data_IF_600507607013
#
_entry.id   IF_600507607013
#
_cell.length_a   1.000
_cell.length_b   1.000
_cell.length_c   1.000
_cell.angle_alpha   90.00
_cell.angle_beta   90.00
_cell.angle_gamma   90.00
#
_symmetry.space_group_name_H-M   'P 1'
#
loop_
_entity.id
_entity.type
_entity.pdbx_description
1 polymer ?
#
# COMPACT_ATOMS: atom_id res chain seq x y z
N UNK A 1 4.47 27.41 7.32
CA UNK A 1 3.64 27.98 6.02
C UNK A 1 2.63 26.55 5.81
N UNK A 2 2.01 26.83 5.51
CA UNK A 2 0.73 25.56 4.90
C UNK A 2 0.63 25.49 3.83
N UNK A 3 1.74 24.85 2.78
CA UNK A 3 1.52 25.21 1.83
C UNK A 3 -0.01 24.55 1.01
N UNK A 4 -0.26 24.93 -0.04
CA UNK A 4 -1.53 24.41 -0.68
C UNK A 4 -1.29 22.58 -1.27
N UNK A 5 -1.97 22.09 -1.14
CA UNK A 5 -1.72 20.36 -1.55
C UNK A 5 -1.22 20.36 -2.98
N UNK A 6 -0.19 19.47 -3.23
CA UNK A 6 -0.17 19.16 -4.45
C UNK A 6 -1.25 18.83 -5.49
N UNK A 7 -1.70 18.98 -6.80
CA UNK A 7 -3.00 18.55 -7.36
C UNK A 7 -2.12 17.54 -8.60
N UNK A 8 -2.79 16.30 -8.56
CA UNK A 8 -2.55 15.12 -10.01
C UNK A 8 -3.82 15.66 -10.78
N UNK A 9 -3.47 15.90 -12.28
CA UNK A 9 -4.28 16.75 -12.50
C UNK A 9 -4.30 15.59 -14.04
N UNK A 10 -5.60 15.72 -14.73
CA UNK A 10 -5.65 15.55 -16.40
C UNK A 10 -4.09 15.95 -17.13
N UNK A 11 -3.68 17.16 -17.09
CA UNK A 11 -2.84 17.28 -17.59
C UNK A 11 -1.35 16.47 -17.61
N UNK A 12 -1.14 16.16 -16.33
CA UNK A 12 0.03 15.39 -15.60
C UNK A 12 -0.24 13.47 -16.12
N UNK A 13 -1.93 13.59 -16.65
CA UNK A 13 -2.36 12.40 -17.04
C UNK A 13 -1.44 12.25 -18.44
N UNK A 14 -1.43 12.91 -18.96
CA UNK A 14 -1.47 13.34 -20.37
C UNK A 14 -0.23 13.23 -21.06
N UNK A 15 1.08 13.40 -20.13
CA UNK A 15 2.31 13.14 -20.24
C UNK A 15 2.55 11.60 -21.05
N UNK A 16 3.71 11.30 -21.59
CA UNK A 16 3.72 10.29 -22.23
C UNK A 16 3.98 8.87 -21.35
N UNK A 17 2.94 8.23 -21.61
CA UNK A 17 2.85 7.13 -19.82
C UNK A 17 3.84 5.78 -20.66
N UNK A 18 5.04 6.19 -19.80
CA UNK A 18 6.09 4.95 -19.41
C UNK A 18 6.79 4.46 -20.93
N UNK A 19 8.11 4.30 -20.49
CA UNK A 19 8.46 3.78 -22.05
C UNK A 19 8.99 2.30 -20.96
N UNK A 20 10.09 1.22 -21.57
CA UNK A 20 10.18 0.44 -21.06
C UNK A 20 11.12 0.40 -19.72
N UNK A 21 11.94 1.79 -19.57
CA UNK A 21 12.29 1.74 -18.00
C UNK A 21 11.16 2.13 -17.00
N UNK A 22 9.81 1.84 -16.91
CA UNK A 22 8.84 2.46 -15.97
C UNK A 22 7.84 1.07 -16.63
N UNK A 23 8.10 -0.02 -17.11
CA UNK A 23 7.53 -1.27 -17.35
C UNK A 23 8.09 -2.39 -16.83
N UNK A 24 7.40 -2.91 -15.88
CA UNK A 24 7.42 -4.03 -15.03
C UNK A 24 7.99 -4.99 -16.21
N UNK A 25 8.92 -6.39 -16.22
CA UNK A 25 9.14 -7.39 -16.58
C UNK A 25 7.91 -8.39 -16.58
N UNK A 26 7.20 -9.04 -17.22
CA UNK A 26 6.49 -10.30 -17.16
C UNK A 26 6.81 -11.53 -16.02
N UNK A 27 5.63 -11.56 -15.22
CA UNK A 27 6.12 -12.65 -14.44
C UNK A 27 6.11 -13.49 -14.99
N UNK A 28 6.66 -14.73 -15.26
CA UNK A 28 6.84 -15.86 -16.34
C UNK A 28 6.57 -17.22 -15.59
N UNK A 29 6.66 -18.23 -16.40
CA UNK A 29 6.33 -19.98 -15.66
C UNK A 29 7.62 -20.40 -15.41
N UNK A 30 7.54 -20.87 -14.15
CA UNK A 30 6.47 -21.19 -13.35
C UNK A 30 6.17 -19.91 -12.35
N UNK A 31 5.41 -20.00 -11.76
CA UNK A 31 4.86 -18.41 -10.85
C UNK A 31 5.34 -18.64 -9.67
N UNK A 32 5.82 -17.62 -9.16
CA UNK A 32 6.12 -17.58 -7.96
C UNK A 32 5.58 -18.85 -7.24
N UNK A 33 6.52 -19.25 -6.04
CA UNK A 33 5.60 -20.12 -5.19
C UNK A 33 4.88 -19.47 -4.15
N UNK A 34 3.95 -19.79 -3.70
CA UNK A 34 2.74 -19.53 -2.70
C UNK A 34 3.75 -20.00 -1.53
N UNK A 35 3.58 -18.69 -0.68
CA UNK A 35 4.41 -18.50 0.77
C UNK A 35 3.38 -19.39 1.62
N UNK A 36 2.03 -19.49 1.50
CA UNK A 36 0.98 -20.32 2.27
C UNK A 36 0.12 -20.83 0.97
N UNK A 37 -0.16 -22.11 1.30
CA UNK A 37 -0.60 -22.93 0.32
C UNK A 37 -2.10 -23.31 0.16
N UNK A 38 -2.87 -22.32 1.20
CA UNK A 38 -4.30 -22.26 1.49
C UNK A 38 -4.99 -21.06 1.94
N UNK A 39 -3.82 -20.02 2.05
CA UNK A 39 -4.31 -18.40 1.79
C UNK A 39 -3.70 -17.96 0.89
N UNK A 40 -3.97 -16.87 0.88
CA UNK A 40 -4.11 -15.70 -0.01
C UNK A 40 -2.82 -14.60 0.42
N UNK A 41 -1.53 -14.83 0.20
CA UNK A 41 -1.49 -13.02 0.94
C UNK A 41 -1.19 -11.69 -0.22
N UNK A 42 -1.72 -10.71 0.33
CA UNK A 42 -1.20 -9.57 -0.57
C UNK A 42 -0.99 -8.48 0.38
N UNK A 43 -1.11 -7.18 -0.21
CA UNK A 43 -0.24 -5.85 0.11
C UNK A 43 0.91 -6.04 1.42
N UNK A 44 1.83 -6.79 1.29
CA UNK A 44 2.74 -6.99 2.37
C UNK A 44 3.87 -5.53 2.57
N UNK A 45 4.19 -5.17 3.81
CA UNK A 45 5.44 -4.33 4.34
C UNK A 45 6.45 -5.05 5.28
N UNK A 46 7.19 -3.83 4.96
CA UNK A 46 8.50 -4.46 6.51
C UNK A 46 7.99 -3.72 7.59
N UNK A 47 8.19 -4.83 9.01
CA UNK A 47 8.39 -3.95 9.92
C UNK A 47 9.45 -3.54 9.96
N UNK A 48 9.51 -1.76 9.78
CA UNK A 48 10.34 -0.55 10.10
C UNK A 48 11.47 -1.00 11.00
N UNK A 49 13.02 -0.44 11.44
CA UNK A 49 13.52 0.55 12.22
C UNK A 49 12.75 1.69 12.25
N UNK A 50 13.41 2.49 12.85
CA UNK A 50 12.86 4.17 13.21
C UNK A 50 13.83 4.46 12.23
N UNK A 51 14.63 4.46 11.40
CA UNK A 51 15.18 4.65 10.66
C UNK A 51 14.46 4.49 9.03
N UNK A 52 13.63 4.25 9.01
CA UNK A 52 12.98 3.59 7.60
C UNK A 52 13.45 2.23 7.39
N UNK A 53 14.37 1.44 7.82
CA UNK A 53 15.04 0.17 7.46
C UNK A 53 13.93 -0.52 7.80
N UNK A 54 14.31 -2.04 7.09
CA UNK A 54 13.88 -3.88 8.01
C UNK A 54 14.22 -3.77 8.61
N UNK A 55 13.64 -4.17 10.09
CA UNK A 55 13.98 -5.07 11.06
C UNK A 55 14.22 -6.24 10.39
N UNK A 56 15.41 -6.66 11.71
CA UNK A 56 16.31 -7.68 11.16
C UNK A 56 15.83 -8.16 12.76
N UNK A 57 15.88 -9.37 13.13
CA UNK A 57 15.61 -10.56 14.46
C UNK A 57 16.04 -11.66 14.37
N UNK A 58 17.01 -11.98 14.83
CA UNK A 58 18.03 -13.50 14.80
C UNK A 58 18.07 -13.43 13.21
N UNK A 59 18.45 -12.66 12.24
CA UNK A 59 18.78 -13.05 10.87
C UNK A 59 17.86 -13.07 10.20
N UNK A 60 16.57 -12.97 10.39
CA UNK A 60 15.73 -13.15 9.45
C UNK A 60 14.97 -11.31 9.55
N UNK A 61 14.44 -10.86 7.84
CA UNK A 61 13.64 -9.40 8.38
C UNK A 61 12.48 -9.91 8.42
N UNK A 62 11.98 -9.09 9.22
CA UNK A 62 10.54 -9.30 9.50
C UNK A 62 9.48 -8.22 8.58
N UNK A 63 8.43 -8.94 8.19
CA UNK A 63 7.51 -8.65 7.49
C UNK A 63 5.85 -8.98 8.32
N UNK A 64 5.29 -7.65 7.23
CA UNK A 64 4.19 -8.14 7.59
C UNK A 64 2.81 -8.11 6.40
N UNK A 65 1.75 -8.99 6.05
CA UNK A 65 0.83 -9.02 5.02
C UNK A 65 -0.18 -8.86 5.79
N UNK A 66 -1.25 -8.73 4.25
CA UNK A 66 -2.87 -8.98 4.66
C UNK A 66 -2.93 -10.74 4.02
N UNK A 67 -3.48 -11.34 4.90
CA UNK A 67 -4.17 -12.95 4.34
C UNK A 67 -5.62 -13.24 4.49
N UNK A 68 -5.97 -14.13 4.10
CA UNK A 68 -7.45 -14.58 3.81
C UNK A 68 -7.34 -15.97 3.50
N UNK A 69 -8.37 -16.89 3.52
CA UNK A 69 -8.10 -18.12 3.40
C UNK A 69 -8.86 -18.23 1.57
N UNK A 70 -7.96 -18.96 0.39
CA UNK A 70 -7.99 -18.86 -0.98
C UNK A 70 -9.48 -19.60 -1.31
N UNK A 71 -10.37 -19.15 -1.08
CA UNK A 71 -11.65 -19.79 -0.96
C UNK A 71 -12.56 -18.63 -1.85
N UNK A 72 -13.29 -19.22 -2.40
CA UNK A 72 -14.50 -18.17 -3.07
C UNK A 72 -13.44 -17.27 -4.53
N UNK A 73 -14.25 -16.35 -4.95
CA UNK A 73 -14.24 -15.22 -5.90
C UNK A 73 -12.82 -14.21 -4.82
N UNK A 74 -11.32 -14.60 -5.94
CA UNK A 74 -10.21 -13.47 -4.88
C UNK A 74 -10.78 -12.64 -4.28
N UNK A 75 -11.65 -11.72 -5.05
CA UNK A 75 -12.16 -10.27 -4.19
C UNK A 75 -12.78 -10.30 -3.11
N UNK A 76 -13.22 -11.41 -2.14
CA UNK A 76 -13.82 -11.70 -1.25
C UNK A 76 -12.68 -11.87 -0.16
N UNK A 77 -11.67 -12.18 -0.43
CA UNK A 77 -10.62 -11.92 0.20
C UNK A 77 -10.60 -10.82 1.40
N UNK A 78 -10.84 -9.51 1.04
CA UNK A 78 -11.34 -8.03 1.77
C UNK A 78 -12.19 -8.21 3.03
N UNK A 79 -13.20 -9.25 2.80
CA UNK A 79 -14.32 -9.43 3.74
C UNK A 79 -13.81 -10.93 5.10
N UNK A 80 -12.55 -11.18 4.73
CA UNK A 80 -11.82 -11.56 5.89
C UNK A 80 -10.33 -11.76 5.50
N UNK A 81 -10.37 -10.58 5.60
CA UNK A 81 -8.75 -10.34 5.43
C UNK A 81 -8.07 -9.68 6.95
N UNK A 82 -7.45 -10.21 7.25
CA UNK A 82 -6.21 -10.72 8.55
C UNK A 82 -4.48 -10.42 8.76
N UNK A 83 -4.28 -9.84 9.28
CA UNK A 83 -2.37 -9.06 9.42
C UNK A 83 -1.79 -10.87 9.93
N UNK A 84 -0.97 -10.43 9.24
CA UNK A 84 -0.25 -12.11 9.25
C UNK A 84 1.41 -11.15 9.23
N UNK A 85 2.07 -11.75 10.16
CA UNK A 85 3.60 -11.46 10.15
C UNK A 85 4.71 -13.07 9.17
N UNK A 86 5.18 -12.83 8.72
CA UNK A 86 6.37 -13.08 7.88
C UNK A 86 7.59 -12.81 8.39
N UNK A 87 8.64 -14.11 7.99
CA UNK A 87 10.16 -13.83 8.35
C UNK A 87 10.40 -13.70 6.88
N UNK A 88 11.69 -13.21 6.48
CA UNK A 88 11.89 -13.47 5.13
C UNK A 88 13.69 -13.77 5.19
N UNK A 89 14.64 -15.18 4.94
CA UNK A 89 15.70 -15.21 5.27
C UNK A 89 16.36 -15.40 3.70
N UNK A 90 17.34 -14.39 2.94
CA UNK A 90 17.78 -14.65 1.48
C UNK A 90 16.39 -14.43 1.02
N UNK A 91 16.07 -15.24 0.16
CA UNK A 91 15.25 -15.45 -1.10
C UNK A 91 14.07 -16.54 -0.43
N UNK A 92 13.78 -16.32 0.68
CA UNK A 92 12.98 -17.23 1.29
C UNK A 92 11.83 -17.12 2.49
N UNK A 93 11.05 -17.38 2.54
CA UNK A 93 9.70 -16.72 3.07
C UNK A 93 9.25 -17.85 4.07
N UNK A 94 8.46 -17.12 5.10
CA UNK A 94 8.55 -18.38 6.20
C UNK A 94 7.05 -17.71 6.89
N UNK A 95 6.20 -18.37 7.16
CA UNK A 95 4.81 -17.63 7.73
C UNK A 95 5.21 -18.11 9.07
N UNK A 96 4.80 -17.12 9.93
CA UNK A 96 5.04 -16.66 11.53
C UNK A 96 3.59 -17.03 12.00
N UNK A 97 2.81 -17.25 11.48
CA UNK A 97 1.37 -17.15 11.68
C UNK A 97 0.37 -15.51 11.53
N UNK A 98 -0.72 -15.62 12.44
CA UNK A 98 -1.58 -14.22 12.12
C UNK A 98 -0.88 -13.79 13.52
N UNK A 99 -0.75 -12.00 12.77
CA UNK A 99 0.07 -10.97 13.75
C UNK A 99 -0.78 -10.89 15.30
N UNK A 100 -2.31 -11.18 15.13
CA UNK A 100 -3.02 -10.83 16.26
C UNK A 100 -3.82 -11.78 16.49
N UNK A 101 -4.57 -12.40 17.83
CA UNK A 101 -6.04 -13.04 18.28
C UNK A 101 -6.66 -12.82 17.33
N UNK A 102 -7.82 -13.76 16.44
CA UNK A 102 -9.43 -13.15 16.38
C UNK A 102 -10.15 -12.69 17.28
N UNK A 103 -10.87 -11.66 16.62
CA UNK A 103 -11.91 -10.37 17.24
C UNK A 103 -11.10 -9.41 18.60
N UNK A 104 -9.72 -9.46 18.17
CA UNK A 104 -9.00 -8.07 19.32
C UNK A 104 -8.99 -6.59 18.59
N UNK A 105 -9.53 -6.26 17.53
CA UNK A 105 -9.34 -5.56 16.14
C UNK A 105 -10.69 -5.04 16.36
N UNK A 106 -10.93 -3.82 16.78
CA UNK A 106 -12.34 -2.69 16.79
C UNK A 106 -13.19 -3.21 15.37
N UNK A 107 -12.39 -2.91 14.22
CA UNK A 107 -12.93 -3.70 12.76
C UNK A 107 -13.43 -5.08 12.63
N UNK A 108 -14.13 -5.44 11.89
CA UNK A 108 -14.18 -6.85 11.72
C UNK A 108 -13.31 -7.31 10.58
N UNK A 109 -12.78 -6.79 9.78
CA UNK A 109 -12.26 -6.96 9.28
C UNK A 109 -10.13 -6.21 9.44
N UNK A 110 -9.14 -6.59 9.30
CA UNK A 110 -7.89 -5.99 9.27
C UNK A 110 -7.39 -5.76 8.02
N UNK A 111 -6.63 -4.34 7.62
CA UNK A 111 -6.29 -3.73 5.93
C UNK A 111 -5.31 -3.66 6.15
N UNK A 112 -4.75 -2.89 5.16
CA UNK A 112 -3.51 -2.57 4.53
C UNK A 112 -2.34 -1.68 6.30
N UNK A 113 -1.26 -1.47 6.10
CA UNK A 113 -0.76 -0.42 7.25
C UNK A 113 0.35 -0.41 7.14
N UNK A 114 0.91 -0.32 8.45
CA UNK A 114 2.66 -0.19 8.62
C UNK A 114 2.90 -0.64 9.72
N UNK A 115 4.37 -0.76 9.97
CA UNK A 115 4.76 -1.15 11.15
C UNK A 115 6.12 -1.05 11.45
N UNK A 116 6.43 -0.37 13.16
CA UNK A 116 7.80 -0.05 13.11
C UNK A 116 8.22 -0.43 14.36
N UNK A 117 9.19 -0.65 14.49
CA UNK A 117 10.02 -1.43 15.78
C UNK A 117 10.60 -0.31 16.28
N UNK A 118 10.34 -0.26 17.66
CA UNK A 118 10.88 0.43 18.88
C UNK A 118 11.91 0.63 19.55
N UNK A 119 12.73 1.20 20.20
CA UNK A 119 14.31 0.98 20.69
C UNK A 119 14.22 0.36 21.69
N UNK A 120 12.98 0.27 22.45
CA UNK A 120 12.27 -0.61 23.64
C UNK A 120 12.06 -2.11 23.34
N UNK A 121 12.06 -1.86 22.09
CA UNK A 121 11.54 -3.69 21.50
C UNK A 121 10.13 -3.71 21.34
N UNK A 122 9.40 -2.80 21.33
CA UNK A 122 8.02 -2.39 21.45
C UNK A 122 8.09 -2.10 19.88
N UNK A 123 6.70 -2.63 19.04
CA UNK A 123 6.22 -2.91 17.54
C UNK A 123 5.28 -1.81 17.65
N UNK A 124 5.27 -0.86 17.19
CA UNK A 124 3.49 -0.35 16.65
C UNK A 124 2.99 -0.42 15.53
N UNK A 125 2.08 -1.54 15.44
CA UNK A 125 1.07 -1.75 14.32
C UNK A 125 0.64 -0.76 14.14
N UNK A 126 0.10 -0.09 12.70
CA UNK A 126 -0.55 0.93 11.90
C UNK A 126 -1.11 -0.21 11.05
N UNK A 127 -2.66 0.20 11.35
CA UNK A 127 -3.38 -0.75 10.38
C UNK A 127 -4.79 0.02 10.21
N UNK A 128 -5.61 0.04 9.02
CA UNK A 128 -7.04 -0.15 9.10
C UNK A 128 -8.03 -1.17 9.84
N UNK A 129 -8.31 -0.52 10.81
CA UNK A 129 -10.04 -1.28 10.56
C UNK A 129 -10.95 -1.08 10.37
N UNK A 130 -11.25 -2.18 9.25
CA UNK A 130 -12.53 -2.23 8.14
C UNK A 130 -13.32 -2.49 8.99
N UNK A 131 -14.91 -1.99 8.49
CA UNK A 131 -16.16 -2.84 9.60
C UNK A 131 -16.04 -2.46 10.96
N UNK A 132 -16.80 -2.93 11.78
CA UNK A 132 -16.94 -2.88 12.50
C UNK A 132 -17.09 -4.43 13.35
N UNK A 133 -16.76 -4.42 14.49
CA UNK A 133 -16.17 -5.29 15.42
C UNK A 133 -18.06 -6.21 16.00
N UNK A 134 -18.50 -7.05 15.51
CA UNK A 134 -19.87 -7.85 15.48
C UNK A 134 -20.75 -7.09 14.74
N UNK A 135 -20.61 -6.82 13.90
CA UNK A 135 -21.81 -6.03 12.93
C UNK A 135 -22.15 -7.69 12.01
N UNK A 136 -23.70 -7.16 11.27
CA UNK A 136 -24.00 -8.69 10.79
C UNK A 136 -23.64 -8.75 10.04
N UNK A 137 -23.40 -7.67 8.82
CA UNK A 137 -23.16 -7.81 7.52
C UNK A 137 -22.18 -6.46 7.24
N UNK A 138 -20.88 -7.06 6.68
CA UNK A 138 -19.58 -6.26 6.17
C UNK A 138 -20.33 -4.84 5.72
N UNK A 139 -19.56 -3.44 7.00
CA UNK A 139 -19.58 -2.55 5.95
C UNK A 139 -18.10 -2.03 5.34
N UNK A 140 -18.21 -0.78 5.22
CA UNK A 140 -17.08 0.00 4.58
C UNK A 140 -16.81 0.85 5.52
N UNK A 141 -16.89 1.34 6.37
CA UNK A 141 -16.08 1.99 7.95
C UNK A 141 -15.25 2.13 7.99
N UNK A 142 -14.09 2.70 7.89
CA UNK A 142 -12.68 2.68 8.31
C UNK A 142 -12.06 3.53 8.69
N UNK A 143 -11.30 3.29 9.72
CA UNK A 143 -10.40 3.75 10.89
C UNK A 143 -9.01 3.64 11.03
N UNK A 144 -7.78 4.34 11.63
CA UNK A 144 -6.56 3.96 11.43
C UNK A 144 -6.42 3.31 13.34
N UNK A 145 -5.68 2.21 13.26
CA UNK A 145 -5.31 2.24 14.84
C UNK A 145 -3.81 1.31 14.56
N UNK A 146 -3.54 2.26 15.78
CA UNK A 146 -2.33 1.21 16.60
C UNK A 146 -2.43 0.40 17.01
N UNK A 147 -1.69 -0.89 17.13
CA UNK A 147 -1.75 -1.55 17.75
C UNK A 147 -0.25 -2.15 18.81
N UNK A 148 -0.13 -1.98 20.19
CA UNK A 148 1.62 -2.26 20.42
C UNK A 148 1.15 -3.29 20.54
N UNK A 149 2.37 -3.90 20.30
CA UNK A 149 2.75 -5.59 20.73
C UNK A 149 4.45 -5.03 21.41
N UNK A 150 4.79 -6.50 21.80
CA UNK A 150 6.24 -6.73 21.95
C UNK A 150 6.72 -8.29 21.04
N UNK A 151 7.91 -8.17 20.12
CA UNK A 151 8.19 -9.76 19.36
C UNK A 151 8.44 -10.33 21.09
N UNK A 152 8.04 -11.25 20.84
CA UNK A 152 8.17 -12.27 21.43
C UNK A 152 8.59 -13.53 21.13
N UNK A 153 9.23 -14.93 21.83
CA UNK A 153 9.77 -16.15 21.38
C UNK A 153 9.17 -17.22 21.94
N UNK A 154 8.28 -17.90 20.54
CA UNK A 154 7.90 -19.27 21.47
C UNK A 154 8.52 -20.23 21.04
N UNK A 155 8.47 -21.59 21.36
CA UNK A 155 9.14 -22.69 20.52
C UNK A 155 10.09 -22.69 19.63
N UNK A 156 11.30 -21.33 19.69
CA UNK A 156 12.00 -20.49 18.58
C UNK A 156 11.01 -19.76 17.10
N UNK A 157 10.15 -20.04 17.18
CA UNK A 157 8.98 -18.60 16.35
C UNK A 157 9.38 -17.15 16.89
N UNK A 158 9.25 -16.42 16.14
CA UNK A 158 9.29 -14.88 16.38
C UNK A 158 7.61 -14.79 16.23
N UNK A 159 7.19 -13.89 17.27
CA UNK A 159 5.67 -14.11 17.22
C UNK A 159 5.64 -12.61 18.17
N UNK A 160 4.64 -11.29 17.92
CA UNK A 160 3.78 -10.81 18.36
C UNK A 160 3.08 -11.05 19.44
N UNK A 161 3.34 -10.20 20.63
CA UNK A 161 2.71 -10.52 22.01
C UNK A 161 0.99 -10.73 21.80
N UNK A 162 0.17 -11.60 22.02
CA UNK A 162 -0.92 -11.71 21.79
C UNK A 162 -2.00 -10.83 22.64
N UNK A 163 -2.01 -9.99 23.54
CA UNK A 163 -1.72 -9.08 24.50
C UNK A 163 -1.71 -7.64 24.28
N UNK A 164 -1.28 -7.56 22.69
CA UNK A 164 -1.39 -5.91 21.99
C UNK A 164 -2.46 -5.62 22.45
N UNK A 165 -2.27 -4.25 22.64
CA UNK A 165 -3.67 -3.32 22.86
C UNK A 165 -4.11 -2.26 21.55
N UNK A 166 -5.07 -2.46 20.78
CA UNK A 166 -5.75 -2.02 19.97
C UNK A 166 -6.69 -0.69 20.03
N UNK A 167 -5.50 0.85 19.81
CA UNK A 167 -6.52 1.76 19.89
C UNK A 167 -6.08 2.24 19.01
N UNK A 168 -7.92 2.68 18.61
CA UNK A 168 -8.11 3.83 17.29
C UNK A 168 -7.53 4.81 17.28
N UNK A 169 -6.61 5.37 16.78
CA UNK A 169 -5.94 6.92 16.55
C UNK A 169 -6.02 7.72 16.12
N UNK A 170 -7.28 7.07 14.55
CA UNK A 170 -7.24 8.34 13.71
C UNK A 170 -8.94 8.03 12.83
N UNK A 171 -9.49 9.00 12.32
CA UNK A 171 -10.75 8.74 11.57
C UNK A 171 -10.40 9.92 11.13
N UNK A 172 -11.50 9.58 9.67
CA UNK A 172 -11.58 11.32 8.85
C UNK A 172 -12.35 12.15 9.49
N UNK A 173 -11.95 13.64 9.20
CA UNK A 173 -12.77 14.71 10.11
C UNK A 173 -14.29 14.94 9.81
N UNK A 174 -14.36 14.72 8.48
CA UNK A 174 -15.69 15.22 8.04
C UNK A 174 -15.90 16.18 7.68
N UNK A 175 -14.32 17.00 7.71
CA UNK A 175 -14.95 17.85 6.63
C UNK A 175 -13.44 18.73 5.81
N UNK A 176 -11.90 18.26 5.79
CA UNK A 176 -11.37 17.85 5.46
C UNK A 176 -10.92 16.71 4.80
N UNK A 177 -10.79 15.74 5.31
CA UNK A 177 -11.06 14.34 4.84
C UNK A 177 -12.54 13.95 5.18
N UNK A 178 -13.04 13.32 3.43
CA UNK A 178 -15.02 12.30 3.93
C UNK A 178 -14.57 11.39 4.78
N UNK A 179 -15.60 11.38 5.63
CA UNK A 179 -15.66 9.77 5.88
C UNK A 179 -15.73 8.52 4.79
N UNK A 180 -15.40 7.73 4.92
CA UNK A 180 -15.45 6.86 4.39
C UNK A 180 -16.46 5.92 4.50
N UNK A 181 -16.82 5.07 3.17
CA UNK A 181 -18.77 4.84 2.56
C UNK A 181 -18.75 3.72 3.82
N UNK A 182 -19.90 3.41 4.41
CA UNK A 182 -20.27 2.08 5.08
C UNK A 182 -21.09 1.42 4.31
N UNK A 183 -20.90 1.38 2.87
CA UNK A 183 -21.56 0.10 1.90
C UNK A 183 -20.03 0.29 0.57
N UNK A 184 -20.35 -0.50 -0.18
CA UNK A 184 -19.65 -0.84 -1.37
C UNK A 184 -19.95 0.32 -1.90
N UNK A 185 -19.26 0.92 -3.00
CA UNK A 185 -19.59 2.09 -3.71
C UNK A 185 -19.10 1.78 -5.15
N UNK A 186 -19.36 2.16 -6.28
CA UNK A 186 -18.71 1.98 -7.67
C UNK A 186 -17.62 2.73 -7.84
N UNK A 187 -16.96 2.53 -8.83
CA UNK A 187 -16.02 3.90 -9.46
C UNK A 187 -16.62 5.34 -9.21
N UNK A 188 -15.40 5.50 -8.83
CA UNK A 188 -15.72 7.66 -8.47
C UNK A 188 -16.82 7.46 -7.26
N UNK A 189 -17.43 6.56 -6.29
CA UNK A 189 -18.36 6.53 -5.42
C UNK A 189 -17.43 6.59 -4.10
N UNK A 190 -16.41 5.31 -4.24
CA UNK A 190 -15.94 4.63 -2.76
C UNK A 190 -14.61 6.15 -2.62
N UNK A 191 -14.73 6.06 -1.29
CA UNK A 191 -14.54 7.05 -0.08
C UNK A 191 -13.64 5.88 0.67
N UNK A 192 -12.24 6.82 0.92
CA UNK A 192 -10.97 5.95 1.66
C UNK A 192 -10.67 7.00 3.08
N UNK A 193 -10.44 6.05 4.29
CA UNK A 193 -9.63 6.49 4.88
C UNK A 193 -8.71 5.36 5.81
N UNK A 194 -7.78 5.14 5.25
CA UNK A 194 -6.82 3.69 5.19
C UNK A 194 -5.42 3.47 4.79
N UNK A 195 -4.73 2.25 5.01
CA UNK A 195 -3.71 2.48 4.64
C UNK A 195 -2.45 3.30 5.28
N UNK A 196 -2.49 3.71 6.70
CA UNK A 196 -1.48 4.10 7.04
C UNK A 196 -0.25 3.45 6.90
N UNK A 197 0.67 4.56 6.54
CA UNK A 197 2.45 4.34 6.27
C UNK A 197 3.16 5.63 6.85
N UNK A 198 3.66 4.72 8.23
CA UNK A 198 4.64 5.45 9.30
C UNK A 198 5.67 6.09 8.44
N UNK A 199 6.10 7.03 9.16
CA UNK A 199 7.33 7.71 8.69
C UNK A 199 7.78 8.88 9.50
N UNK A 200 9.09 8.48 9.84
CA UNK A 200 9.69 9.05 10.65
C UNK A 200 10.68 10.63 9.61
N UNK A 201 10.36 11.64 9.96
CA UNK A 201 11.04 12.25 8.97
C UNK A 201 12.61 12.78 9.31
N UNK A 202 13.79 12.62 8.81
CA UNK A 202 14.95 12.98 8.85
C UNK A 202 15.49 14.31 9.26
N UNK A 203 14.32 14.65 9.24
CA UNK A 203 14.80 16.23 8.97
C UNK A 203 15.05 17.22 10.56
N UNK A 204 14.22 16.79 11.31
CA UNK A 204 13.09 17.58 12.33
C UNK A 204 12.83 15.54 13.35
N UNK A 205 13.11 14.59 12.91
CA UNK A 205 12.67 13.61 14.02
C UNK A 205 11.25 13.33 14.30
N UNK A 206 10.40 14.21 13.89
CA UNK A 206 9.20 13.58 13.69
C UNK A 206 8.34 12.73 13.10
N UNK A 207 7.20 11.99 14.09
CA UNK A 207 6.39 10.81 13.31
C UNK A 207 5.17 11.32 12.36
N UNK A 208 5.10 10.79 11.85
CA UNK A 208 3.74 11.02 10.77
C UNK A 208 3.36 9.70 9.91
N UNK A 209 2.01 9.85 9.94
CA UNK A 209 1.23 8.88 9.34
C UNK A 209 0.87 9.64 7.62
N UNK A 210 0.93 8.68 6.85
CA UNK A 210 0.15 8.93 5.16
C UNK A 210 -1.06 7.91 5.81
N UNK A 211 -2.14 8.73 4.85
CA UNK A 211 -3.09 7.73 4.99
C UNK A 211 -3.87 8.27 3.03
N UNK A 212 -4.24 6.80 2.87
CA UNK A 212 -5.09 6.96 1.68
C UNK A 212 -6.69 7.64 1.99
N UNK A 213 -7.19 8.59 1.19
CA UNK A 213 -8.54 9.60 1.88
C UNK A 213 -8.22 9.83 0.55
N UNK A 214 -10.61 10.42 0.96
CA UNK A 214 -10.88 11.30 -0.17
C UNK A 214 -11.20 12.50 0.19
N UNK A 215 -11.15 13.57 0.00
CA UNK A 215 -11.05 14.94 0.08
C UNK A 215 -12.91 15.22 -1.00
N UNK A 216 -13.27 16.69 -0.49
CA UNK A 216 -14.27 17.57 -0.52
C UNK A 216 -13.65 18.10 -1.78
N UNK A 217 -14.15 18.06 -2.60
CA UNK A 217 -13.92 18.47 -3.98
C UNK A 217 -14.21 20.09 -4.15
N UNK A 218 -12.92 20.63 -4.80
CA UNK A 218 -12.94 22.36 -4.55
C UNK A 218 -14.57 22.70 -5.53
N UNK A 219 -15.17 23.72 -5.43
CA UNK A 219 -16.36 24.48 -6.03
C UNK A 219 -16.05 24.30 -7.83
N UNK A 220 -16.50 23.44 -8.48
CA UNK A 220 -16.59 23.45 -9.81
C UNK A 220 -15.63 22.01 -9.96
N UNK A 221 -15.33 21.05 -9.22
CA UNK A 221 -14.64 19.83 -9.33
C UNK A 221 -15.38 18.57 -9.69
N UNK A 222 -15.09 17.38 -10.08
CA UNK A 222 -16.07 16.10 -9.46
C UNK A 222 -15.77 15.75 -8.56
N UNK A 223 -16.92 15.91 -7.99
CA UNK A 223 -16.74 14.77 -6.05
C UNK A 223 -16.06 13.93 -6.29
N UNK A 224 -16.82 13.01 -7.32
CA UNK A 224 -16.61 11.82 -7.67
C UNK A 224 -14.88 11.09 -7.08
N UNK A 225 -14.32 12.26 -7.98
CA UNK A 225 -12.78 11.52 -7.88
C UNK A 225 -11.66 12.20 -7.62
N UNK A 226 -11.68 12.49 -6.29
CA UNK A 226 -10.97 12.88 -4.89
C UNK A 226 -10.19 12.80 -3.94
N UNK A 227 -9.47 11.01 -4.79
CA UNK A 227 -8.96 10.54 -3.85
C UNK A 227 -7.45 11.75 -3.48
N UNK A 228 -6.58 11.32 -2.17
CA UNK A 228 -5.76 12.26 -1.50
C UNK A 228 -5.05 11.29 -0.67
N UNK A 229 -3.79 12.08 -0.70
CA UNK A 229 -2.84 11.42 0.74
C UNK A 229 -2.93 12.47 1.64
N UNK A 230 -3.37 11.79 2.58
CA UNK A 230 -4.03 12.61 4.31
C UNK A 230 -2.49 12.43 4.84
N UNK A 231 -2.35 13.72 5.68
CA UNK A 231 -1.30 13.45 6.52
C UNK A 231 -1.53 13.46 7.94
N UNK A 232 -1.12 12.96 8.79
CA UNK A 232 -1.39 13.00 10.26
C UNK A 232 -0.04 13.49 10.92
N UNK A 233 0.70 14.07 12.03
CA UNK A 233 1.40 14.50 12.53
C UNK A 233 1.19 13.51 13.84
N UNK A 234 2.62 13.04 14.75
CA UNK A 234 2.12 12.95 16.03
C UNK A 234 2.44 13.91 17.08
N UNK A 235 1.91 13.96 18.40
CA UNK A 235 1.81 15.38 18.85
C UNK A 235 2.01 14.64 20.63
N UNK A 236 1.92 15.33 21.42
CA UNK A 236 1.79 14.70 22.83
C UNK A 236 0.67 13.78 23.44
N UNK A 237 -0.49 14.61 22.88
CA UNK A 237 -2.08 14.11 22.88
C UNK A 237 -2.20 12.92 21.84
N UNK A 238 -1.41 12.40 20.88
CA UNK A 238 -1.92 11.14 20.12
C UNK A 238 -1.26 11.73 18.48
N UNK A 239 -2.70 11.62 17.69
CA UNK A 239 -2.37 12.07 16.43
C UNK A 239 -3.38 13.06 15.97
N UNK A 240 -2.79 14.05 14.85
CA UNK A 240 -3.36 15.26 14.85
C UNK A 240 -3.06 15.29 12.80
N UNK A 241 -4.47 15.70 12.82
CA UNK A 241 -4.52 15.61 10.52
C UNK A 241 -4.07 16.86 10.81
N UNK A 242 -3.30 16.77 9.48
CA UNK A 242 -2.84 18.19 8.65
C UNK A 242 -3.28 18.25 7.39
N UNK A 243 -3.49 19.40 6.15
CA UNK A 243 -3.73 19.26 5.16
C UNK A 243 -3.23 18.41 4.09
N UNK A 244 -3.93 17.97 3.24
CA UNK A 244 -3.56 16.82 2.27
C UNK A 244 -1.96 16.94 1.84
N UNK A 245 -1.41 16.08 1.37
CA UNK A 245 0.07 16.53 0.83
C UNK A 245 -0.48 16.49 -1.09
N UNK A 246 -1.48 15.38 -1.34
CA UNK A 246 -1.57 15.35 -2.86
C UNK A 246 -3.45 15.26 -2.86
N UNK A 247 -3.74 15.65 -3.89
CA UNK A 247 -5.14 15.58 -3.99
C UNK A 247 -5.48 15.33 -5.70
N UNK A 248 -5.61 14.44 -6.05
CA UNK A 248 -5.97 13.55 -7.43
C UNK A 248 -7.38 14.36 -8.10
N UNK A 249 -7.20 15.74 -8.08
CA UNK A 249 -8.41 16.68 -8.65
C UNK A 249 -9.03 16.05 -9.79
N UNK A 250 -10.37 15.29 -9.75
CA UNK A 250 -10.96 14.84 -10.88
C UNK A 250 -10.64 13.62 -11.37
N UNK A 251 -9.10 13.45 -11.18
CA UNK A 251 -8.35 12.45 -12.14
C UNK A 251 -8.49 10.88 -11.72
N UNK A 252 -8.87 10.72 -10.22
CA UNK A 252 -8.24 9.47 -9.48
C UNK A 252 -9.13 9.40 -8.14
N UNK A 253 -9.90 8.46 -8.17
CA UNK A 253 -10.91 8.32 -6.39
C UNK A 253 -10.14 7.48 -5.61
N UNK A 254 -8.95 7.11 -5.85
CA UNK A 254 -8.44 5.89 -5.03
C UNK A 254 -6.99 5.69 -5.18
N UNK A 255 -6.19 6.33 -4.22
CA UNK A 255 -4.63 6.20 -3.96
C UNK A 255 -4.21 5.74 -2.21
N UNK A 256 -4.21 4.67 -2.98
CA UNK A 256 -4.00 3.31 -2.14
C UNK A 256 -2.74 3.52 -1.65
N UNK A 257 -2.31 2.87 -0.58
CA UNK A 257 -0.83 2.28 0.35
C UNK A 257 -0.01 3.93 0.28
N UNK A 258 -0.26 4.69 0.42
CA UNK A 258 1.03 6.09 0.41
C UNK A 258 1.93 6.00 1.35
N UNK A 259 3.11 6.18 0.97
CA UNK A 259 4.13 6.10 1.87
C UNK A 259 5.64 7.13 0.85
N UNK A 260 6.39 7.18 2.19
CA UNK A 260 7.37 8.09 1.79
C UNK A 260 8.96 7.40 1.25
N UNK A 261 9.91 7.64 0.92
CA UNK A 261 10.81 7.43 1.20
C UNK A 261 12.19 8.65 1.25
N UNK A 262 12.96 9.03 1.99
CA UNK A 262 13.46 9.71 1.77
C UNK A 262 15.04 9.46 1.32
N UNK A 263 15.72 10.29 0.01
CA UNK A 263 16.32 10.02 -0.70
C UNK A 263 17.12 11.26 -0.87
N UNK A 264 18.50 11.09 -0.16
CA UNK A 264 19.41 12.52 -0.74
C UNK A 264 18.69 13.75 0.04
N UNK A 265 18.38 14.44 -0.73
CA UNK A 265 17.22 15.56 -0.25
C UNK A 265 16.18 15.80 -0.26
N UNK A 266 15.98 15.15 -0.72
CA UNK A 266 14.60 15.01 -1.49
C UNK A 266 13.40 13.53 -0.66
N UNK A 267 12.29 14.09 -1.25
CA UNK A 267 11.13 13.44 -0.14
C UNK A 267 10.62 12.65 -1.39
N UNK A 268 10.20 11.56 -1.36
CA UNK A 268 9.30 10.91 -2.66
C UNK A 268 8.62 10.24 -2.39
N UNK A 269 6.99 10.92 -2.20
CA UNK A 269 5.66 10.16 -1.94
C UNK A 269 5.30 9.30 -3.05
N UNK A 270 5.03 7.99 -2.69
CA UNK A 270 4.44 6.95 -3.70
C UNK A 270 3.16 6.21 -2.97
N UNK A 271 2.40 6.11 -4.18
CA UNK A 271 1.32 5.21 -4.20
C UNK A 271 0.60 4.12 -5.20
N UNK A 272 -0.13 3.57 -4.64
CA UNK A 272 -0.65 2.55 -5.68
C UNK A 272 -2.21 2.67 -6.31
N UNK A 273 -2.36 3.08 -7.60
CA UNK A 273 -4.14 2.50 -7.81
C UNK A 273 -4.08 1.84 -9.60
N UNK A 274 -5.44 1.68 -9.24
CA UNK A 274 -5.64 0.73 -10.08
C UNK A 274 -6.15 1.71 -11.58
N UNK A 275 -6.27 0.75 -12.50
CA UNK A 275 -6.66 1.40 -13.98
C UNK A 275 -8.28 1.88 -14.21
N UNK A 276 -9.01 1.04 -13.26
CA UNK A 276 -10.31 1.47 -13.41
C UNK A 276 -10.73 2.52 -12.18
N UNK A 277 -9.53 3.24 -11.11
CA UNK A 277 -10.15 4.29 -10.38
C UNK A 277 -9.39 5.66 -11.55
N UNK A 278 -9.57 5.43 -12.27
CA UNK A 278 -9.26 6.73 -12.81
C UNK A 278 -10.36 7.32 -13.84
N UNK A 279 -10.78 8.75 -13.96
CA UNK A 279 -11.37 9.29 -14.50
C UNK A 279 -11.10 9.81 -16.12
N UNK A 280 -11.64 9.52 -16.85
CA UNK A 280 -12.43 8.23 -17.30
C UNK A 280 -11.59 6.66 -16.51
N UNK A 281 -12.23 5.69 -16.55
CA UNK A 281 -11.48 4.63 -16.62
C UNK A 281 -10.66 4.04 -17.44
N UNK A 282 -9.09 3.88 -17.20
CA UNK A 282 -8.83 3.30 -18.10
C UNK A 282 -7.25 4.28 -19.10
N UNK A 283 -7.87 5.86 -18.25
CA UNK A 283 -7.03 6.64 -19.17
C UNK A 283 -5.68 6.46 -18.20
N UNK A 284 -5.28 5.85 -17.80
CA UNK A 284 -4.03 5.21 -17.20
C UNK A 284 -3.70 4.05 -16.54
N UNK A 285 -2.57 3.17 -16.81
CA UNK A 285 -2.21 2.26 -16.16
C UNK A 285 -2.58 1.82 -14.68
N UNK A 286 -2.93 0.44 -14.22
CA UNK A 286 -2.93 0.19 -13.17
C UNK A 286 -1.06 -0.24 -12.66
N UNK A 287 -0.71 0.98 -11.42
CA UNK A 287 0.55 0.94 -11.29
C UNK A 287 1.14 2.17 -10.26
N UNK A 288 2.47 1.55 -9.93
CA UNK A 288 3.26 3.00 -8.69
C UNK A 288 3.23 4.02 -9.23
N UNK A 289 2.65 5.16 -8.25
CA UNK A 289 2.77 6.33 -8.93
C UNK A 289 3.38 7.26 -7.62
N UNK A 290 3.75 8.17 -8.11
CA UNK A 290 5.07 8.90 -7.00
C UNK A 290 4.99 10.72 -7.25
N UNK A 291 5.13 11.26 -6.56
CA UNK A 291 5.93 12.69 -6.51
C UNK A 291 7.20 12.94 -5.60
N UNK A 292 8.28 13.88 -6.18
CA UNK A 292 9.08 14.57 -5.63
C UNK A 292 8.82 15.90 -4.28
N UNK A 293 9.50 16.15 -3.80
CA UNK A 293 9.48 17.44 -3.01
C UNK A 293 10.66 17.50 -2.06
N UNK A 294 11.27 18.58 -1.83
CA UNK A 294 12.87 19.12 -1.10
C UNK A 294 12.12 18.74 0.16
N UNK A 295 10.50 18.89 0.95
CA UNK A 295 10.82 18.70 2.35
C UNK A 295 9.36 18.04 2.19
N UNK A 296 8.99 17.50 3.22
CA UNK A 296 7.73 16.49 3.54
C UNK A 296 6.81 17.36 3.18
N UNK A 297 6.22 18.46 3.51
CA UNK A 297 5.04 19.19 3.18
C UNK A 297 5.13 19.70 1.70
N UNK A 298 5.82 19.32 0.64
CA UNK A 298 6.08 20.20 -0.67
C UNK A 298 6.97 21.34 -0.97
N UNK A 299 6.78 21.35 -1.87
CA UNK A 299 5.69 21.47 -3.10
C UNK A 299 6.08 20.09 -3.62
N UNK A 300 5.25 19.13 -3.75
CA UNK A 300 5.20 17.96 -4.64
C UNK A 300 5.32 18.10 -6.00
N UNK A 301 5.80 17.80 -7.23
CA UNK A 301 6.00 17.64 -8.50
C UNK A 301 6.14 16.66 -8.76
N UNK A 302 5.03 15.64 -9.66
CA UNK A 302 4.77 14.33 -10.89
C UNK A 302 6.28 13.53 -11.15
N UNK A 303 6.84 12.34 -10.32
CA UNK A 303 7.78 12.15 -10.79
C UNK A 303 7.61 11.66 -12.82
N UNK A 304 8.80 11.49 -13.45
CA UNK A 304 8.62 11.46 -15.35
C UNK A 304 7.22 11.94 -15.38
N UNK A 305 7.30 13.53 -14.78
CA UNK A 305 5.97 14.36 -15.83
C UNK A 305 4.56 13.69 -15.25
N UNK A 306 4.23 12.53 -15.54
CA UNK A 306 3.04 11.93 -15.49
C UNK A 306 2.67 11.93 -13.95
N UNK A 307 3.53 10.80 -12.97
CA UNK A 307 3.48 10.67 -11.83
C UNK A 307 3.97 8.99 -11.71
N UNK A 308 3.66 8.44 -13.19
CA UNK A 308 4.13 7.16 -13.06
C UNK A 308 5.14 6.47 -13.06
N UNK A 309 5.49 5.69 -12.05
CA UNK A 309 7.00 5.34 -11.45
C UNK A 309 7.35 3.95 -12.15
N UNK A 310 6.14 3.17 -11.87
CA UNK A 310 5.84 1.50 -12.40
C UNK A 310 4.56 1.00 -13.04
N UNK A 311 4.71 0.63 -13.97
CA UNK A 311 3.43 -0.29 -14.57
C UNK A 311 3.59 -1.52 -14.84
N UNK A 312 2.38 -2.94 -14.72
CA UNK A 312 2.57 -3.97 -15.37
C UNK A 312 2.94 -3.61 -16.96
N UNK A 313 3.31 -4.67 -17.71
CA UNK A 313 3.22 -4.69 -19.21
C UNK A 313 1.74 -4.82 -19.57
N UNK A 314 1.79 -4.46 -21.29
CA UNK A 314 0.65 -5.01 -21.79
C UNK A 314 0.14 -5.96 -21.32
N UNK A 315 0.77 -7.12 -21.91
CA UNK A 315 0.32 -8.50 -22.35
C UNK A 315 -0.34 -8.72 -20.64
N UNK A 316 0.16 -8.49 -19.67
CA UNK A 316 -0.16 -8.82 -18.41
C UNK A 316 -0.38 -7.37 -17.14
N UNK A 317 -1.71 -6.56 -17.90
CA UNK A 317 -1.74 -5.09 -17.32
C UNK A 317 -2.07 -5.23 -15.79
N UNK A 318 -2.51 -6.37 -15.12
CA UNK A 318 -2.97 -7.03 -14.02
C UNK A 318 -2.18 -7.83 -13.16
N UNK A 319 -0.82 -8.19 -13.12
CA UNK A 319 0.09 -8.93 -12.97
C UNK A 319 0.53 -8.87 -11.38
N UNK A 320 0.61 -7.73 -11.14
CA UNK A 320 1.07 -7.03 -9.90
C UNK A 320 0.35 -5.75 -9.47
N UNK A 321 0.46 -6.13 -8.27
CA UNK A 321 -0.20 -4.74 -7.31
C UNK A 321 0.59 -4.50 -5.86
N UNK A 322 0.05 -3.48 -5.53
CA UNK A 322 0.28 -3.11 -4.25
C UNK A 322 1.92 -3.03 -3.91
N UNK A 323 2.46 -1.98 -5.39
CA UNK A 323 3.96 -2.18 -4.80
C UNK A 323 4.52 -1.06 -3.62
N UNK A 324 5.19 -1.33 -2.58
CA UNK A 324 5.86 -0.45 -1.84
C UNK A 324 7.61 -0.45 -1.98
N UNK A 325 7.82 0.89 -2.17
CA UNK A 325 9.50 1.56 -2.45
C UNK A 325 10.22 1.15 -1.20
N UNK A 326 11.14 0.71 -0.47
CA UNK A 326 11.94 0.75 -0.05
C UNK A 326 12.91 1.73 0.39
N UNK A 327 13.26 1.82 1.68
CA UNK A 327 14.90 2.89 1.49
C UNK A 327 15.71 2.46 0.68
N UNK A 328 15.94 1.64 0.51
CA UNK A 328 16.95 0.60 -0.41
C UNK A 328 16.97 0.62 -1.98
N UNK A 329 15.41 1.25 -2.60
CA UNK A 329 15.29 0.96 -3.61
C UNK A 329 14.30 0.11 -4.05
N UNK A 330 14.33 -0.86 -3.77
CA UNK A 330 13.58 -2.15 -3.43
C UNK A 330 12.38 -1.91 -3.84
N UNK A 331 11.61 -2.44 -4.71
CA UNK A 331 10.10 -2.34 -4.45
C UNK A 331 9.71 -3.57 -4.45
N UNK A 332 8.43 -4.16 -3.35
CA UNK A 332 8.21 -5.22 -3.48
C UNK A 332 6.29 -5.15 -3.93
N UNK A 333 5.56 -6.30 -4.41
CA UNK A 333 4.46 -6.61 -3.96
C UNK A 333 3.95 -8.01 -4.05
N UNK A 334 2.49 -7.76 -4.37
CA UNK A 334 2.47 -9.54 -4.67
C UNK A 334 1.42 -9.65 -6.08
N UNK A 335 1.96 -11.04 -6.25
CA UNK A 335 1.08 -11.85 -7.64
C UNK A 335 -0.44 -11.44 -7.92
N UNK A 336 -0.80 -10.54 -8.60
CA UNK A 336 -2.44 -10.05 -8.53
C UNK A 336 -2.99 -10.92 -9.60
N UNK A 337 -3.93 -10.81 -10.67
CA UNK A 337 -4.36 -11.25 -11.70
C UNK A 337 -3.50 -11.65 -12.79
N UNK A 338 -2.90 -13.04 -13.10
CA UNK A 338 -2.26 -13.09 -14.21
C UNK A 338 -3.54 -13.37 -15.34
N UNK A 339 -2.84 -13.05 -17.09
CA UNK A 339 -3.38 -13.54 -18.10
C UNK A 339 -3.53 -14.83 -18.47
N UNK A 340 -4.84 -15.62 -17.95
CA UNK A 340 -4.72 -16.89 -17.99
C UNK A 340 -6.12 -17.48 -19.30
N UNK A 341 -5.82 -16.39 -19.87
CA UNK A 341 -7.18 -16.25 -21.05
C UNK A 341 -8.62 -15.39 -20.46
N UNK A 342 -8.13 -14.82 -18.88
CA UNK A 342 -9.87 -14.05 -18.69
C UNK A 342 -9.59 -13.06 -18.82
N UNK A 343 -10.63 -11.94 -19.48
CA UNK A 343 -10.48 -10.94 -20.27
C UNK A 343 -10.85 -10.10 -19.05
N UNK A 344 -11.48 -10.34 -17.96
CA UNK A 344 -12.17 -9.60 -16.78
C UNK A 344 -11.62 -10.01 -15.30
N UNK A 345 -10.91 -10.54 -14.59
CA UNK A 345 -10.87 -11.18 -13.98
C UNK A 345 -11.83 -10.69 -12.74
N UNK A 346 -12.28 -9.20 -12.05
CA UNK A 346 -13.12 -9.05 -11.40
C UNK A 346 -14.46 -9.15 -11.19
N UNK A 347 -14.54 -9.51 -13.09
CA UNK A 347 -16.01 -10.37 -13.17
C UNK A 347 -16.32 -11.52 -13.47
N UNK A 348 -15.34 -12.34 -13.45
CA UNK A 348 -15.37 -13.68 -13.71
C UNK A 348 -15.75 -14.71 -12.94
N UNK A 349 -16.36 -15.51 -13.49
CA UNK A 349 -17.01 -16.60 -12.56
C UNK A 349 -15.55 -17.16 -11.51
N UNK A 350 -16.22 -17.17 -10.15
CA UNK A 350 -15.00 -17.54 -9.37
C UNK A 350 -13.90 -18.53 -9.35
N UNK A 351 -14.04 -19.40 -10.27
CA UNK A 351 -13.17 -20.31 -10.19
C UNK A 351 -12.49 -19.75 -11.37
N UNK A 352 -11.92 -19.58 -12.08
CA UNK A 352 -11.45 -18.54 -13.54
C UNK A 352 -10.80 -17.37 -12.77
N UNK A 353 -11.74 -16.68 -11.77
CA UNK A 353 -10.58 -15.66 -11.23
C UNK A 353 -10.07 -16.36 -10.50
N UNK A 354 -10.19 -17.09 -9.64
CA UNK A 354 -8.68 -18.20 -8.62
C UNK A 354 -7.93 -18.45 -9.19
N UNK A 355 -7.74 -19.19 -10.71
CA UNK A 355 -7.09 -19.61 -11.58
C UNK A 355 -6.07 -18.67 -12.01
N UNK A 356 -6.65 -17.66 -12.05
CA UNK A 356 -5.43 -16.49 -12.73
C UNK A 356 -5.09 -15.53 -11.31
N UNK A 357 -5.70 -15.46 -10.11
CA UNK A 357 -5.20 -14.97 -8.79
C UNK A 357 -3.66 -15.64 -8.64
N UNK A 358 -2.47 -14.76 -7.96
CA UNK A 358 -1.59 -15.45 -7.63
C UNK A 358 -1.41 -15.32 -6.21
N UNK A 359 -2.09 -14.39 -5.55
CA UNK A 359 -2.08 -14.44 -4.18
C UNK A 359 -0.56 -15.11 -3.33
N UNK A 360 0.47 -14.63 -3.54
CA UNK A 360 1.99 -14.51 -2.91
C UNK A 360 2.67 -13.40 -3.37
N UNK A 361 3.96 -13.22 -3.09
CA UNK A 361 4.72 -12.34 -3.25
C UNK A 361 5.30 -12.15 -4.50
N UNK A 362 5.21 -11.15 -5.36
CA UNK A 362 5.68 -11.03 -6.50
C UNK A 362 7.44 -10.66 -6.36
N UNK A 363 8.36 -11.24 -7.54
CA UNK A 363 9.71 -11.03 -7.74
C UNK A 363 9.65 -9.30 -7.31
N UNK A 364 10.96 -9.49 -6.80
CA UNK A 364 11.48 -8.04 -6.08
C UNK A 364 11.95 -6.97 -7.62
N UNK A 365 11.62 -6.06 -7.81
CA UNK A 365 11.98 -4.86 -8.83
C UNK A 365 13.15 -3.89 -7.68
N UNK A 366 13.60 -3.13 -8.55
CA UNK A 366 14.48 -2.20 -7.77
C UNK A 366 14.76 -0.66 -8.98
N UNK A 367 14.59 0.29 -8.29
CA UNK A 367 14.27 1.43 -8.80
C UNK A 367 15.38 2.43 -8.44
N UNK A 368 15.84 2.96 -9.29
CA UNK A 368 16.54 3.95 -9.21
C UNK A 368 16.25 5.37 -9.23
N UNK A 369 16.25 6.75 -8.61
CA UNK A 369 15.66 8.09 -8.26
C UNK A 369 16.73 8.94 -9.04
N UNK A 370 16.59 9.83 -9.49
CA UNK A 370 17.46 11.30 -10.05
C UNK A 370 16.08 12.72 -10.46
N UNK A 371 16.32 13.37 -9.26
CA UNK A 371 15.25 14.42 -8.79
C UNK A 371 14.12 13.44 -9.41
N UNK A 372 13.31 14.25 -10.24
CA UNK A 372 11.69 13.66 -10.68
C UNK A 372 12.13 12.80 -11.86
N UNK A 373 13.13 12.10 -11.95
CA UNK A 373 12.99 10.87 -12.94
C UNK A 373 13.44 9.79 -12.32
N UNK A 374 12.65 8.49 -13.02
CA UNK A 374 12.76 7.41 -12.16
C UNK A 374 13.02 6.09 -13.31
N UNK A 375 13.88 5.18 -13.01
CA UNK A 375 13.34 3.82 -14.07
C UNK A 375 13.75 2.60 -13.09
N UNK A 376 13.59 1.57 -13.40
CA UNK A 376 13.37 0.52 -12.92
C UNK A 376 14.81 -0.03 -13.59
N UNK A 377 15.46 -0.96 -12.66
CA UNK A 377 17.31 -1.69 -12.32
C UNK A 377 16.73 -2.69 -13.28
N UNK A 378 17.23 -2.85 -14.55
CA UNK A 378 16.81 -3.97 -15.36
C UNK A 378 18.17 -4.76 -15.64
N UNK A 379 17.94 -5.68 -15.09
CA UNK A 379 19.33 -6.61 -15.05
C UNK A 379 20.05 -6.88 -16.20
N UNK A 380 21.13 -6.67 -16.90
CA UNK A 380 21.77 -7.14 -17.47
C UNK A 380 21.88 -8.42 -17.74
N UNK A 381 21.21 -8.94 -18.78
CA UNK A 381 21.39 -9.99 -19.36
C UNK A 381 23.04 -10.93 -19.46
N UNK A 382 23.12 -10.76 -19.09
CA UNK A 382 24.94 -11.61 -19.61
C UNK A 382 24.16 -12.71 -20.39
N UNK A 383 24.47 -12.35 -21.36
CA UNK A 383 24.40 -13.17 -22.35
C UNK A 383 25.32 -14.60 -22.15
N UNK A 384 24.78 -15.44 -22.12
CA UNK A 384 25.15 -16.74 -21.75
C UNK A 384 25.72 -17.07 -23.51
N UNK A 385 27.08 -16.82 -23.63
CA UNK A 385 27.69 -17.24 -24.54
C UNK A 385 27.08 -18.58 -25.05
N UNK A 386 27.44 -18.52 -26.64
CA UNK A 386 26.82 -19.53 -27.53
C UNK A 386 28.61 -20.84 -27.31
#
# INVERSE_FOLDING_TARGET
MNGEPARWTREHLAAPAGDAATTAPVIGLPAPPRVLPDDDIWDLWPIQEEDGSTSVVRGSELWMALSAPALGHPEERHDRARLRLLAKDGDGWTDLGHAFADGVSPGSREWSGSAVRRPDGTVSVFYTAAGRRGEARPTFAQSVVEARARLVTDGGRILLDQAAEHTEILRSDGVTYLPADEVEGGPGRIKAFRDPGWFRDPADGREYLLVAASVAASPGADHAFMGAVALAAATPDGWSLRPPLLVADGVNHEIERPHIVAHGSSYYLFFCTHRHSFHPPGSAPTGLYGFVAPSLTGPYTPLNGSGLVLRNPAEEPDQAYAWVVLPDLKVVGFVNYRSTGVTDPWQAEAAEARAAFGGTIAPVLELTLHGAATSLVVPVSTGAGR
#
